data_IF_847752522933
#
_entry.id   IF_847752522933
#
_cell.length_a   1.000
_cell.length_b   1.000
_cell.length_c   1.000
_cell.angle_alpha   90.00
_cell.angle_beta   90.00
_cell.angle_gamma   90.00
#
_symmetry.space_group_name_H-M   'P 1'
#
loop_
_entity.id
_entity.type
_entity.pdbx_description
1 polymer ?
#
# COMPACT_ATOMS: atom_id res chain seq x y z
N UNK A 1 2.76 -4.16 -10.96
CA UNK A 1 2.43 -4.19 -9.58
C UNK A 1 3.04 -2.65 -9.76
N UNK A 2 2.51 -1.26 -9.31
CA UNK A 2 3.17 -0.33 -8.79
C UNK A 2 3.36 0.03 -7.71
N UNK A 3 4.92 0.56 -7.78
CA UNK A 3 5.68 0.98 -6.27
C UNK A 3 5.88 2.42 -6.21
N UNK A 4 5.56 2.76 -5.52
CA UNK A 4 5.84 4.13 -4.78
C UNK A 4 6.40 4.40 -3.13
N UNK A 5 7.59 5.17 -3.37
CA UNK A 5 8.60 6.12 -2.18
C UNK A 5 7.49 7.38 -1.52
N UNK A 6 7.45 7.34 -0.72
CA UNK A 6 6.36 8.39 -0.17
C UNK A 6 8.00 9.61 0.01
N UNK A 7 9.32 9.21 -0.13
CA UNK A 7 10.14 10.06 0.45
C UNK A 7 10.99 10.45 -0.98
N UNK A 8 10.75 10.00 -1.80
CA UNK A 8 11.62 9.86 -3.71
C UNK A 8 10.58 9.56 -4.36
N UNK A 9 10.37 10.88 -4.94
CA UNK A 9 9.58 10.37 -6.53
C UNK A 9 10.02 9.72 -7.48
N UNK A 10 10.07 8.88 -6.97
CA UNK A 10 10.60 7.58 -8.07
C UNK A 10 9.51 6.46 -7.62
N UNK A 11 9.46 6.13 -9.14
CA UNK A 11 8.87 4.41 -9.03
C UNK A 11 10.04 3.69 -8.90
N UNK A 12 9.67 2.58 -8.34
CA UNK A 12 10.31 0.89 -8.41
C UNK A 12 10.25 0.15 -8.77
N UNK A 13 10.98 -0.82 -9.50
CA UNK A 13 11.21 -1.56 -10.21
C UNK A 13 11.58 -2.97 -9.06
N UNK A 14 11.51 -2.94 -8.40
CA UNK A 14 11.64 -4.17 -7.10
C UNK A 14 12.04 -3.51 -5.44
N UNK A 15 11.24 -4.35 -4.42
CA UNK A 15 11.32 -4.41 -3.27
C UNK A 15 11.51 -4.92 -2.57
N UNK A 16 12.27 -4.94 -1.24
CA UNK A 16 12.60 -6.00 -0.35
C UNK A 16 11.34 -5.39 1.15
N UNK A 17 10.39 -6.75 1.83
CA UNK A 17 9.66 -6.22 2.68
C UNK A 17 10.22 -7.51 3.64
N UNK A 18 10.62 -6.90 4.82
CA UNK A 18 11.59 -8.10 6.00
C UNK A 18 10.41 -7.91 6.60
N UNK A 19 9.71 -8.74 6.87
CA UNK A 19 8.44 -9.66 8.15
C UNK A 19 8.65 -10.16 9.04
N UNK A 20 8.26 -10.15 10.06
CA UNK A 20 8.44 -11.19 11.60
C UNK A 20 7.15 -12.38 11.46
N UNK A 21 6.63 -13.11 11.86
CA UNK A 21 5.65 -14.30 11.47
C UNK A 21 4.39 -13.40 11.49
N UNK A 22 4.23 -12.47 12.67
CA UNK A 22 3.35 -11.61 13.20
C UNK A 22 3.17 -10.84 11.90
N UNK A 23 3.47 -10.03 11.88
CA UNK A 23 3.35 -9.35 10.71
C UNK A 23 2.98 -9.86 9.12
N UNK A 24 4.11 -10.82 9.10
CA UNK A 24 2.96 -11.85 8.10
C UNK A 24 1.69 -11.93 7.77
N UNK A 25 1.43 -12.80 9.15
CA UNK A 25 -0.15 -13.04 9.00
C UNK A 25 -1.08 -11.92 9.54
N UNK A 26 -0.61 -10.63 10.20
CA UNK A 26 -1.47 -9.62 9.75
C UNK A 26 -1.76 -9.27 8.54
N UNK A 27 -0.46 -9.40 7.57
CA UNK A 27 -0.79 -8.62 6.50
C UNK A 27 -1.78 -9.64 5.30
N UNK A 28 -1.64 -11.26 5.66
CA UNK A 28 -2.58 -12.00 4.74
C UNK A 28 -4.09 -11.50 5.49
N UNK A 29 -4.41 -11.40 6.69
CA UNK A 29 -5.72 -10.90 7.04
C UNK A 29 -6.24 -9.86 6.67
N UNK A 30 -5.22 -8.83 6.48
CA UNK A 30 -6.06 -7.32 5.58
C UNK A 30 -5.78 -7.69 4.31
N UNK A 31 -5.17 -8.43 3.19
CA UNK A 31 -4.99 -8.69 2.20
C UNK A 31 -6.22 -9.30 1.77
N UNK A 32 -6.70 -10.57 2.68
CA UNK A 32 -8.08 -11.34 2.98
C UNK A 32 -9.47 -10.43 2.55
N UNK A 33 -9.05 -9.13 3.64
CA UNK A 33 -10.48 -8.61 3.44
C UNK A 33 -10.51 -7.33 2.87
N UNK A 34 -9.16 -6.62 2.08
CA UNK A 34 -8.99 -5.89 0.97
C UNK A 34 -9.61 -6.61 -0.70
N UNK A 35 -9.75 -8.05 -0.81
CA UNK A 35 -9.68 -8.91 -1.51
C UNK A 35 -11.44 -9.16 -1.09
N UNK A 36 -12.14 -9.67 -0.71
CA UNK A 36 -13.09 -9.83 -0.38
C UNK A 36 -14.64 -9.07 0.13
N UNK A 37 -13.61 -7.12 0.44
CA UNK A 37 -15.05 -6.49 0.51
C UNK A 37 -14.00 -5.42 -0.39
N UNK A 38 -15.09 -4.99 -1.31
CA UNK A 38 -14.76 -3.70 -2.37
C UNK A 38 -14.80 -2.56 -1.89
N UNK A 39 -15.17 -2.08 -0.74
CA UNK A 39 -15.85 -0.96 -0.12
C UNK A 39 -14.53 -0.44 0.63
N UNK A 40 -13.14 -1.09 0.64
CA UNK A 40 -11.88 -0.79 1.23
C UNK A 40 -10.90 -0.51 0.26
N UNK A 41 -10.26 0.25 -0.21
CA UNK A 41 -9.41 0.28 -1.39
C UNK A 41 -7.65 0.32 -1.05
N UNK A 42 -7.97 0.21 0.32
CA UNK A 42 -6.02 0.43 1.10
C UNK A 42 -6.46 -0.65 2.24
N UNK A 43 -5.17 -0.70 2.79
CA UNK A 43 -4.58 -1.26 4.13
C UNK A 43 -3.53 -0.62 4.35
N UNK A 44 -3.26 -0.30 5.38
CA UNK A 44 -1.56 -0.06 6.31
C UNK A 44 -1.79 -1.28 6.66
N UNK A 45 -0.31 -1.68 7.07
CA UNK A 45 0.84 -2.43 7.80
C UNK A 45 1.55 -1.37 8.27
N UNK A 46 1.76 -1.25 9.67
CA UNK A 46 1.88 -0.37 10.35
C UNK A 46 2.92 -0.76 11.59
N UNK A 47 3.97 -0.39 11.75
CA UNK A 47 5.14 -0.82 12.98
C UNK A 47 4.04 -0.21 14.36
N UNK A 48 4.66 -0.30 15.46
CA UNK A 48 4.67 0.65 16.54
C UNK A 48 4.81 1.90 16.77
N UNK A 49 3.84 2.11 17.10
CA UNK A 49 3.50 4.01 17.23
C UNK A 49 4.19 4.15 18.54
N UNK A 50 4.85 5.60 18.06
CA UNK A 50 6.10 5.82 19.27
C UNK A 50 5.48 7.58 18.74
N UNK A 51 5.18 8.25 19.71
CA UNK A 51 4.60 9.77 19.81
C UNK A 51 3.63 10.11 18.84
N UNK A 52 3.10 9.03 18.73
CA UNK A 52 1.46 9.44 17.46
C UNK A 52 2.30 9.50 15.88
N UNK A 53 3.63 8.81 15.42
CA UNK A 53 4.05 8.63 14.90
C UNK A 53 3.97 7.25 14.35
N UNK A 54 4.18 6.42 13.42
CA UNK A 54 4.52 5.44 13.08
C UNK A 54 5.71 4.80 12.40
N UNK A 55 6.98 4.55 12.67
CA UNK A 55 8.25 4.56 12.36
C UNK A 55 8.48 3.72 11.31
N UNK A 56 7.30 2.69 10.60
CA UNK A 56 7.49 2.20 9.13
C UNK A 56 6.01 2.13 8.92
N UNK A 57 5.88 2.32 7.97
CA UNK A 57 4.48 2.25 7.03
C UNK A 57 4.37 1.24 5.67
N UNK A 58 3.89 0.47 5.29
CA UNK A 58 3.29 -0.68 4.51
C UNK A 58 2.10 -0.27 3.62
N UNK A 59 1.68 0.45 2.84
CA UNK A 59 0.61 0.74 2.42
C UNK A 59 -0.08 -0.60 1.13
N UNK A 60 -1.17 -0.80 0.77
CA UNK A 60 -1.11 -1.74 0.03
C UNK A 60 -2.61 -1.20 -0.61
N UNK A 61 -3.19 -1.23 -1.77
CA UNK A 61 -4.20 -0.93 -2.47
C UNK A 61 -4.55 -1.56 -3.26
N UNK A 62 -5.64 -2.01 -3.95
CA UNK A 62 -6.45 -2.23 -4.90
C UNK A 62 -7.25 -1.42 -5.78
N UNK A 63 -6.43 -0.99 -7.17
CA UNK A 63 -7.20 -0.26 -8.21
C UNK A 63 -7.79 -1.00 -8.82
N UNK A 64 -9.15 -0.33 -9.78
CA UNK A 64 -9.86 -0.73 -11.08
C UNK A 64 -9.65 0.59 -11.50
N UNK A 65 -10.58 0.23 -12.93
CA UNK A 65 -10.58 1.43 -13.36
C UNK A 65 -11.88 2.37 -12.79
N UNK A 66 -12.85 1.43 -12.17
CA UNK A 66 -13.86 2.43 -11.08
C UNK A 66 -13.25 3.34 -9.82
N UNK A 67 -12.64 3.13 -9.15
CA UNK A 67 -12.01 3.60 -8.50
C UNK A 67 -11.26 4.28 -8.24
N UNK A 68 -9.60 4.35 -10.05
CA UNK A 68 -9.04 5.51 -9.97
C UNK A 68 -9.15 6.56 -9.77
N UNK A 69 -10.35 7.62 -9.30
CA UNK A 69 -10.51 8.82 -9.40
C UNK A 69 -10.35 9.20 -7.64
N UNK A 70 -10.52 7.95 -7.06
CA UNK A 70 -10.26 7.99 -5.57
C UNK A 70 -8.73 8.14 -4.71
N UNK A 71 -7.75 7.40 -5.74
CA UNK A 71 -6.37 7.99 -5.76
C UNK A 71 -5.98 9.99 -5.40
N UNK A 72 -4.97 10.06 -5.24
CA UNK A 72 -4.52 11.01 -5.27
C UNK A 72 -3.73 11.26 -6.73
N UNK A 73 -2.97 12.79 -7.28
CA UNK A 73 -2.67 12.26 -8.38
C UNK A 73 -0.99 12.08 -8.45
N UNK A 74 -0.21 11.88 -7.54
CA UNK A 74 0.61 11.35 -7.77
C UNK A 74 0.70 9.33 -8.05
N UNK A 75 -0.50 9.03 -6.79
CA UNK A 75 -0.49 7.65 -7.41
C UNK A 75 -1.40 7.73 -8.62
N UNK A 76 -2.38 8.17 -8.64
CA UNK A 76 -2.99 7.97 -10.16
C UNK A 76 -1.83 8.36 -11.65
N UNK A 77 -0.92 8.93 -11.48
CA UNK A 77 0.11 9.23 -12.33
C UNK A 77 1.18 8.14 -12.61
N UNK A 78 1.38 7.58 -11.86
CA UNK A 78 2.17 6.22 -11.48
C UNK A 78 1.01 4.94 -11.51
N UNK A 79 0.16 4.94 -11.47
CA UNK A 79 -0.37 3.85 -11.60
C UNK A 79 -1.18 3.79 -13.54
N UNK A 80 -1.30 5.15 -13.90
CA UNK A 80 -1.77 5.06 -15.72
C UNK A 80 0.07 5.38 -16.41
N UNK A 81 1.17 5.62 -16.19
CA UNK A 81 1.88 6.18 -16.69
C UNK A 81 2.84 4.65 -16.92
N UNK A 82 2.82 3.64 -15.40
CA UNK A 82 3.35 2.88 -15.56
C UNK A 82 2.87 1.06 -15.62
N UNK A 83 3.25 1.38 -17.23
CA UNK A 83 2.02 0.14 -17.66
C UNK A 83 3.16 -1.31 -17.85
#
# INVERSE_FOLDING_TARGET
MRILSYEIDKAFDEIFVYLTPNEAKELVERLNGLTDDHSIHHIHLDTDELNGQFKKMLTIAIYTEDNLDDFDERSKKLILEDK
#
